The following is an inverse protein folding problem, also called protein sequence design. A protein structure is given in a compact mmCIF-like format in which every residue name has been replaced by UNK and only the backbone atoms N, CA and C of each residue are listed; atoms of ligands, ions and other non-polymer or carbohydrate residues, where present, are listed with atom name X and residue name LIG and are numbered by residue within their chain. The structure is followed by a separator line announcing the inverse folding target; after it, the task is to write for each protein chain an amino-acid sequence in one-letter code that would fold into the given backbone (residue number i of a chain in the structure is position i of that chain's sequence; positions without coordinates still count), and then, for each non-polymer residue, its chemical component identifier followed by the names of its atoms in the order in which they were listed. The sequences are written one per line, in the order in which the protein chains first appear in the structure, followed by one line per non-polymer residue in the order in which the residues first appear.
data_IF_593294678097
#
_entry.id   IF_593294678097
#
_cell.length_a   1.000
_cell.length_b   1.000
_cell.length_c   1.000
_cell.angle_alpha   90.00
_cell.angle_beta   90.00
_cell.angle_gamma   90.00
#
_symmetry.space_group_name_H-M   'P 1'
#
loop_
_entity.id
_entity.type
_entity.pdbx_description
1 polymer ?
#
# COMPACT_ATOMS: atom_id res chain seq x y z
N UNK A 1 -41.16 37.70 -18.84
CA UNK A 1 -40.30 37.43 -18.06
C UNK A 1 -40.65 38.71 -16.98
N UNK A 2 -40.79 38.16 -16.08
CA UNK A 2 -40.77 39.23 -14.76
C UNK A 2 -39.48 39.67 -14.25
N UNK A 3 -39.29 41.44 -13.80
CA UNK A 3 -38.15 41.55 -13.26
C UNK A 3 -37.39 40.59 -12.23
N UNK A 4 -38.21 39.86 -11.51
CA UNK A 4 -37.70 39.08 -10.28
C UNK A 4 -37.39 37.85 -11.31
N UNK A 5 -37.56 37.28 -12.38
CA UNK A 5 -37.44 36.10 -13.08
C UNK A 5 -35.76 36.14 -13.42
N UNK A 6 -35.62 37.10 -13.93
CA UNK A 6 -34.75 38.02 -14.62
C UNK A 6 -33.01 37.53 -13.16
N UNK A 7 -33.73 37.81 -12.29
CA UNK A 7 -32.53 38.34 -11.53
C UNK A 7 -32.54 37.39 -10.76
N UNK A 8 -33.38 36.17 -10.35
CA UNK A 8 -32.97 35.06 -9.97
C UNK A 8 -32.45 34.24 -11.07
N UNK A 9 -32.45 33.99 -11.78
CA UNK A 9 -31.73 33.55 -13.34
C UNK A 9 -30.13 34.02 -13.04
N UNK A 10 -29.96 35.50 -13.49
CA UNK A 10 -28.79 35.86 -12.71
C UNK A 10 -28.15 35.72 -11.73
N UNK A 11 -28.42 35.71 -10.62
CA UNK A 11 -27.89 35.14 -9.28
C UNK A 11 -27.49 33.66 -9.27
N UNK A 12 -27.93 32.49 -9.78
CA UNK A 12 -28.30 31.26 -9.80
C UNK A 12 -26.62 31.01 -11.00
N UNK A 13 -26.97 31.87 -11.88
CA UNK A 13 -25.78 31.68 -12.95
C UNK A 13 -24.31 32.34 -12.29
N UNK A 14 -24.45 33.05 -11.21
CA UNK A 14 -23.57 33.75 -10.45
C UNK A 14 -23.13 32.40 -9.45
N UNK A 15 -24.24 32.01 -8.86
CA UNK A 15 -23.65 31.16 -7.62
C UNK A 15 -23.16 29.52 -8.08
N UNK A 16 -23.40 29.33 -9.62
CA UNK A 16 -22.41 28.16 -9.99
C UNK A 16 -21.28 28.61 -11.13
N UNK A 17 -20.83 30.03 -11.13
CA UNK A 17 -19.54 30.24 -11.82
C UNK A 17 -20.17 30.54 -13.72
N UNK A 18 -21.20 31.08 -13.81
CA UNK A 18 -22.09 30.37 -14.95
C UNK A 18 -21.93 31.58 -15.95
N UNK A 19 -21.71 32.80 -15.27
CA UNK A 19 -22.06 34.24 -15.94
C UNK A 19 -22.07 34.35 -17.45
N UNK A 20 -20.60 33.72 -17.49
CA UNK A 20 -20.04 34.16 -19.13
C UNK A 20 -21.12 33.16 -19.91
N UNK A 21 -21.36 32.06 -19.41
CA UNK A 21 -21.93 31.10 -20.33
C UNK A 21 -23.72 31.22 -20.69
N UNK A 22 -23.66 32.22 -20.12
CA UNK A 22 -25.23 32.73 -20.61
C UNK A 22 -26.51 33.14 -21.75
N UNK A 23 -25.24 33.79 -22.84
CA UNK A 23 -25.43 33.82 -24.05
C UNK A 23 -24.86 32.68 -25.14
N UNK A 24 -24.72 31.64 -24.19
CA UNK A 24 -24.15 30.56 -25.12
C UNK A 24 -25.06 29.43 -25.76
N UNK A 25 -25.06 28.87 -26.78
CA UNK A 25 -25.76 27.45 -27.04
C UNK A 25 -25.95 26.58 -26.10
N UNK A 26 -26.47 26.25 -25.39
CA UNK A 26 -26.17 24.86 -24.80
C UNK A 26 -25.87 23.57 -24.75
N UNK A 27 -25.89 23.43 -26.29
CA UNK A 27 -25.14 22.12 -27.13
C UNK A 27 -23.60 22.06 -27.50
N UNK A 28 -23.59 23.32 -27.33
CA UNK A 28 -22.08 23.65 -27.41
C UNK A 28 -20.96 24.25 -26.67
N UNK A 29 -21.94 23.51 -25.15
CA UNK A 29 -20.80 23.80 -24.17
C UNK A 29 -20.40 22.43 -23.82
N UNK A 30 -18.88 22.42 -22.75
CA UNK A 30 -18.71 21.03 -22.80
C UNK A 30 -19.59 20.10 -21.60
N UNK A 31 -19.34 18.88 -21.04
CA UNK A 31 -20.05 18.12 -20.12
C UNK A 31 -20.00 19.09 -18.91
N UNK A 32 -19.05 19.61 -18.34
CA UNK A 32 -18.84 20.73 -16.72
C UNK A 32 -19.47 21.32 -16.84
N UNK A 33 -19.90 22.01 -18.21
CA UNK A 33 -19.82 23.52 -18.41
C UNK A 33 -21.60 23.38 -18.50
N UNK A 34 -22.32 22.24 -19.39
CA UNK A 34 -23.51 21.91 -19.31
C UNK A 34 -24.41 21.60 -17.61
N UNK A 35 -23.21 20.98 -17.08
CA UNK A 35 -23.67 20.58 -15.60
C UNK A 35 -23.47 21.90 -14.84
N UNK A 36 -22.98 22.55 -14.61
CA UNK A 36 -23.11 24.27 -13.70
C UNK A 36 -24.08 25.11 -14.24
N UNK A 37 -24.57 24.79 -15.63
CA UNK A 37 -25.72 25.58 -15.82
C UNK A 37 -27.43 24.72 -15.72
N UNK A 38 -27.11 23.55 -15.51
CA UNK A 38 -28.05 22.89 -15.26
C UNK A 38 -28.29 22.70 -13.53
N UNK A 39 -27.45 22.93 -12.95
CA UNK A 39 -27.57 23.35 -11.16
C UNK A 39 -28.12 24.56 -11.24
N UNK A 40 -27.57 25.79 -11.98
CA UNK A 40 -28.21 27.08 -12.30
C UNK A 40 -29.64 26.82 -12.19
N UNK A 41 -30.16 26.43 -13.90
CA UNK A 41 -31.71 26.26 -13.97
C UNK A 41 -32.47 25.31 -13.12
N UNK A 42 -31.83 24.66 -12.02
CA UNK A 42 -32.47 24.36 -10.71
C UNK A 42 -32.67 25.40 -10.18
N UNK A 43 -31.27 26.12 -9.69
CA UNK A 43 -31.68 27.19 -8.44
C UNK A 43 -32.21 28.50 -8.78
N UNK A 44 -32.37 28.51 -10.12
CA UNK A 44 -33.39 29.70 -10.32
C UNK A 44 -34.54 29.65 -10.63
N UNK A 45 -35.03 28.22 -9.41
CA UNK A 45 -36.26 28.13 -8.91
C UNK A 45 -36.48 28.57 -7.37
N UNK A 46 -35.59 29.12 -6.92
CA UNK A 46 -35.11 29.19 -5.14
C UNK A 46 -35.53 27.90 -4.77
N UNK A 47 -35.38 26.69 -4.98
CA UNK A 47 -35.66 25.75 -4.07
C UNK A 47 -35.14 25.69 -2.59
N UNK A 48 -35.84 25.05 -1.44
CA UNK A 48 -35.55 24.48 -0.52
C UNK A 48 -34.66 23.30 -0.37
N UNK A 49 -34.65 22.62 -1.37
CA UNK A 49 -33.95 21.20 -1.72
C UNK A 49 -33.47 20.96 -3.00
N UNK A 50 -32.68 20.25 -3.40
CA UNK A 50 -32.09 20.42 -4.90
C UNK A 50 -32.05 18.61 -4.71
N UNK A 51 -32.29 18.27 -6.07
CA UNK A 51 -31.65 16.58 -5.93
C UNK A 51 -31.11 16.53 -6.94
N UNK A 52 -30.08 15.75 -7.02
CA UNK A 52 -29.28 15.10 -8.19
C UNK A 52 -29.20 13.76 -8.25
N UNK A 53 -29.60 13.79 -9.80
CA UNK A 53 -29.02 12.25 -9.94
C UNK A 53 -27.75 11.76 -10.65
N UNK A 54 -27.23 11.34 -10.10
CA UNK A 54 -25.49 10.96 -10.70
C UNK A 54 -25.12 12.58 -10.91
N UNK A 55 -24.61 13.46 -10.37
CA UNK A 55 -24.59 14.13 -11.01
C UNK A 55 -22.66 14.76 -11.76
N UNK A 56 -22.03 13.57 -11.43
CA UNK A 56 -20.58 13.44 -11.83
C UNK A 56 -20.64 12.80 -13.22
N UNK A 57 -22.05 11.82 -13.32
CA UNK A 57 -21.77 10.51 -14.82
C UNK A 57 -21.27 11.42 -16.20
N UNK A 58 -20.74 10.64 -16.31
CA UNK A 58 -19.99 11.10 -17.98
C UNK A 58 -18.89 12.51 -17.99
N UNK A 59 -18.38 12.71 -16.49
CA UNK A 59 -17.80 14.35 -16.72
C UNK A 59 -16.23 13.62 -16.28
N UNK A 60 -15.72 14.36 -17.11
CA UNK A 60 -13.82 13.56 -16.16
C UNK A 60 -13.85 14.47 -15.39
N UNK A 61 -12.73 13.79 -14.30
CA UNK A 61 -12.10 13.69 -13.01
C UNK A 61 -12.04 15.54 -12.22
N UNK A 62 -12.07 16.63 -13.42
CA UNK A 62 -11.86 18.10 -12.76
C UNK A 62 -13.18 18.78 -12.71
N UNK A 63 -14.19 17.76 -13.58
CA UNK A 63 -15.34 18.29 -13.68
C UNK A 63 -16.19 17.95 -12.56
N UNK A 64 -15.66 16.42 -12.21
CA UNK A 64 -16.60 15.77 -11.08
C UNK A 64 -16.26 16.68 -9.89
N UNK A 65 -15.04 16.79 -9.58
CA UNK A 65 -14.70 17.24 -8.04
C UNK A 65 -15.08 19.00 -8.25
N UNK A 66 -15.21 19.68 -9.40
CA UNK A 66 -15.68 21.10 -9.43
C UNK A 66 -17.40 20.96 -9.38
N UNK A 67 -17.90 20.30 -9.36
CA UNK A 67 -19.66 20.21 -9.49
C UNK A 67 -20.06 19.77 -7.85
N UNK A 68 -19.28 18.96 -7.04
CA UNK A 68 -19.17 18.71 -6.42
C UNK A 68 -18.87 19.70 -5.12
N UNK A 69 -17.56 20.15 -5.67
CA UNK A 69 -17.00 21.23 -4.33
C UNK A 69 -18.28 22.71 -4.75
N UNK A 70 -18.80 22.81 -5.86
CA UNK A 70 -19.89 23.72 -5.97
C UNK A 70 -21.12 23.16 -5.09
N UNK A 71 -21.38 21.97 -4.88
CA UNK A 71 -22.75 21.49 -4.55
C UNK A 71 -22.64 21.58 -2.94
N UNK A 72 -21.09 21.08 -2.25
CA UNK A 72 -20.92 21.52 -1.07
C UNK A 72 -21.02 23.33 -0.38
N UNK A 73 -20.53 23.79 -1.64
CA UNK A 73 -20.74 25.60 -1.21
C UNK A 73 -22.02 25.63 -1.15
N UNK A 74 -23.16 25.29 -2.14
CA UNK A 74 -24.23 25.86 -1.95
C UNK A 74 -25.06 25.53 -0.78
N UNK A 75 -24.71 24.02 -0.18
CA UNK A 75 -25.46 23.94 1.03
C UNK A 75 -24.70 24.56 2.21
N UNK A 76 -23.31 24.64 2.52
CA UNK A 76 -22.57 25.87 3.77
C UNK A 76 -22.88 27.03 3.31
N UNK A 77 -22.91 27.31 2.56
CA UNK A 77 -23.31 29.13 2.06
C UNK A 77 -24.92 29.48 2.43
N UNK A 78 -25.64 28.57 1.88
CA UNK A 78 -26.56 29.17 1.38
C UNK A 78 -28.01 28.39 2.46
N UNK A 79 -27.42 27.30 3.31
CA UNK A 79 -28.22 26.36 3.83
C UNK A 79 -29.15 25.53 2.95
N UNK A 80 -28.84 25.70 1.13
CA UNK A 80 -29.89 24.46 0.60
C UNK A 80 -29.55 22.88 0.72
N UNK A 81 -30.58 22.25 1.19
CA UNK A 81 -30.39 20.52 1.34
C UNK A 81 -30.25 19.81 -0.27
N UNK A 82 -28.98 19.11 -0.09
CA UNK A 82 -29.10 18.36 -1.56
C UNK A 82 -29.04 17.12 -0.99
N UNK A 83 -29.23 16.45 -1.64
CA UNK A 83 -29.84 14.78 -2.43
C UNK A 83 -29.01 14.70 -3.17
N UNK A 84 -27.72 13.64 -3.56
CA UNK A 84 -27.65 13.12 -4.76
C UNK A 84 -27.69 11.61 -4.71
N UNK A 85 -27.89 11.12 -5.97
CA UNK A 85 -27.45 9.78 -6.11
C UNK A 85 -26.04 9.37 -6.74
N UNK A 86 -25.51 8.70 -6.40
CA UNK A 86 -23.78 8.80 -6.01
C UNK A 86 -23.24 7.03 -6.54
N UNK A 87 -22.32 7.19 -8.07
CA UNK A 87 -21.84 5.69 -7.58
C UNK A 87 -20.58 5.54 -7.02
N UNK A 88 -19.67 6.83 -6.85
CA UNK A 88 -18.23 6.60 -6.38
C UNK A 88 -18.25 6.43 -4.81
N UNK A 89 -18.23 5.82 -3.88
CA UNK A 89 -18.29 5.59 -3.03
C UNK A 89 -17.55 6.69 -2.15
N UNK A 90 -15.86 7.19 -3.15
CA UNK A 90 -15.15 7.87 -2.46
C UNK A 90 -15.61 9.38 -2.75
N UNK A 91 -16.13 9.37 -3.80
CA UNK A 91 -16.48 11.22 -3.79
C UNK A 91 -17.83 11.69 -3.23
N UNK A 92 -18.49 10.29 -2.96
CA UNK A 92 -19.57 10.43 -1.95
C UNK A 92 -19.31 10.81 -0.37
N UNK A 93 -18.44 9.76 0.18
CA UNK A 93 -17.93 9.70 1.57
C UNK A 93 -17.19 11.16 2.03
N UNK A 94 -16.54 12.37 0.18
CA UNK A 94 -15.69 13.64 0.51
C UNK A 94 -16.55 14.50 0.51
N UNK A 95 -17.45 14.35 0.15
CA UNK A 95 -18.29 15.72 -0.24
C UNK A 95 -19.82 15.38 0.85
N UNK A 96 -20.01 14.32 0.89
CA UNK A 96 -21.21 14.29 1.98
C UNK A 96 -21.31 13.85 3.39
N UNK A 97 -21.97 14.92 4.67
CA UNK A 97 -21.25 14.29 5.75
C UNK A 97 -21.89 13.19 6.39
N UNK A 98 -23.25 12.57 5.49
CA UNK A 98 -24.31 11.88 5.38
C UNK A 98 -24.11 10.75 4.48
N UNK A 99 -24.45 9.72 4.06
CA UNK A 99 -24.69 8.50 3.37
C UNK A 99 -26.03 7.95 3.70
N UNK A 100 -26.55 7.47 2.68
CA UNK A 100 -27.54 6.36 2.67
C UNK A 100 -27.09 5.33 1.49
N UNK A 101 -27.21 4.06 2.00
CA UNK A 101 -26.59 2.98 1.54
C UNK A 101 -28.37 2.02 1.05
N UNK A 102 -28.54 2.20 -0.13
CA UNK A 102 -29.96 1.57 -0.66
C UNK A 102 -29.35 0.62 -1.85
N UNK A 103 -30.22 -0.81 -1.39
CA UNK A 103 -29.61 -2.12 -2.00
C UNK A 103 -31.12 -2.82 -1.98
N UNK A 104 -32.37 -2.56 -2.76
CA UNK A 104 -33.71 -3.48 -2.24
C UNK A 104 -34.38 -2.61 -1.19
N UNK A 105 -33.90 -1.48 -0.72
CA UNK A 105 -34.72 -0.73 0.55
C UNK A 105 -33.20 0.18 0.91
N UNK A 106 -33.37 1.06 2.48
CA UNK A 106 -31.90 1.14 3.13
C UNK A 106 -31.30 0.55 3.71
N UNK A 107 -30.18 -0.10 3.66
CA UNK A 107 -29.33 -1.08 4.43
C UNK A 107 -28.70 0.11 5.22
N UNK A 108 -28.17 1.24 5.19
CA UNK A 108 -27.21 1.74 6.00
C UNK A 108 -27.70 3.61 6.11
N UNK A 109 -27.85 4.42 6.98
CA UNK A 109 -27.85 5.25 7.24
C UNK A 109 -27.37 6.39 8.13
N UNK A 110 -26.24 6.86 7.62
CA UNK A 110 -25.16 7.12 9.01
C UNK A 110 -24.16 8.25 7.90
N UNK A 111 -22.92 8.35 8.89
CA UNK A 111 -22.23 9.37 8.36
C UNK A 111 -21.42 8.34 7.76
N UNK A 112 -20.45 8.75 6.97
CA UNK A 112 -19.17 7.84 5.95
C UNK A 112 -18.49 6.74 6.67
N UNK A 113 -17.89 7.07 7.42
CA UNK A 113 -17.25 5.93 8.60
C UNK A 113 -18.29 5.16 8.51
N UNK A 114 -19.05 4.50 9.31
CA UNK A 114 -20.79 4.10 9.70
C UNK A 114 -21.32 3.45 8.58
N UNK A 115 -21.49 3.97 7.18
CA UNK A 115 -21.82 3.28 5.94
C UNK A 115 -20.95 2.67 4.96
N UNK A 116 -19.68 3.16 4.97
CA UNK A 116 -18.45 2.41 4.45
C UNK A 116 -17.48 1.65 5.13
N UNK A 117 -18.73 1.00 5.89
CA UNK A 117 -17.92 -0.62 6.76
C UNK A 117 -17.04 -1.32 5.82
N UNK A 118 -16.24 -2.10 6.07
CA UNK A 118 -15.91 -3.26 4.86
C UNK A 118 -16.51 -4.22 4.88
N UNK A 119 -17.28 -4.96 5.77
CA UNK A 119 -18.17 -5.83 5.91
C UNK A 119 -19.86 -6.12 5.58
N UNK A 120 -19.98 -4.86 5.50
CA UNK A 120 -21.38 -3.79 5.54
C UNK A 120 -21.71 -4.35 3.51
N UNK A 121 -20.18 -3.27 3.32
CA UNK A 121 -20.24 -2.83 1.66
C UNK A 121 -19.85 -4.53 1.33
N UNK A 122 -18.86 -5.14 1.66
CA UNK A 122 -18.28 -6.84 1.18
C UNK A 122 -19.96 -7.58 1.10
N UNK A 123 -20.71 -7.54 1.52
CA UNK A 123 -22.33 -7.74 1.68
C UNK A 123 -23.00 -7.43 1.34
N UNK A 124 -23.80 -5.80 0.53
CA UNK A 124 -24.11 -5.09 -0.40
C UNK A 124 -23.76 -4.79 -1.68
N UNK A 125 -22.45 -5.25 -2.01
CA UNK A 125 -21.79 -5.39 -3.25
C UNK A 125 -21.26 -6.34 -3.69
N UNK A 126 -21.14 -7.31 -3.06
CA UNK A 126 -20.66 -8.89 -3.20
C UNK A 126 -19.18 -8.72 -3.55
N UNK A 127 -18.19 -7.73 -3.09
CA UNK A 127 -17.02 -7.85 -3.64
C UNK A 127 -16.21 -7.42 -2.23
N UNK A 128 -15.24 -7.66 -2.26
CA UNK A 128 -13.77 -7.63 -0.64
C UNK A 128 -13.64 -6.12 -1.04
N UNK A 129 -14.41 -5.15 -0.29
CA UNK A 129 -13.55 -3.64 0.06
C UNK A 129 -13.09 -3.57 0.94
N UNK A 130 -11.67 -2.85 0.88
CA UNK A 130 -10.64 -2.56 2.09
C UNK A 130 -11.11 -1.25 2.33
N UNK A 131 -11.28 -0.68 3.27
CA UNK A 131 -11.48 0.54 3.41
C UNK A 131 -10.27 1.13 4.54
N UNK A 132 -9.90 2.35 4.39
CA UNK A 132 -8.32 2.68 4.59
C UNK A 132 -8.64 4.36 4.53
N UNK A 133 -7.72 5.09 5.85
CA UNK A 133 -7.21 6.21 5.49
C UNK A 133 -6.01 6.69 4.96
N UNK A 134 -6.25 7.15 3.52
CA UNK A 134 -5.11 7.75 3.16
C UNK A 134 -3.87 8.62 3.96
N UNK A 135 -3.14 8.31 3.74
CA UNK A 135 -2.24 9.42 4.76
C UNK A 135 -2.02 10.81 4.07
N UNK A 136 -2.38 11.80 5.01
CA UNK A 136 -2.57 13.03 4.26
C UNK A 136 -3.68 13.51 3.53
N UNK A 137 -4.93 13.02 3.54
CA UNK A 137 -5.81 12.86 3.15
C UNK A 137 -7.16 12.73 5.18
N UNK A 138 -7.84 13.66 5.22
CA UNK A 138 -8.75 12.84 6.66
C UNK A 138 -10.05 12.59 5.89
N UNK A 139 -9.87 11.36 4.58
CA UNK A 139 -10.65 11.39 4.11
C UNK A 139 -10.82 9.83 4.13
N UNK A 140 -11.93 8.93 4.09
CA UNK A 140 -12.25 7.47 3.91
C UNK A 140 -12.21 6.85 2.36
N UNK A 141 -11.27 6.19 2.36
CA UNK A 141 -11.32 5.92 1.37
C UNK A 141 -11.58 4.09 0.98
N UNK A 142 -12.85 3.85 -0.20
CA UNK A 142 -12.48 2.52 -0.46
C UNK A 142 -12.08 2.25 -1.76
N UNK A 143 -11.67 1.42 -1.36
CA UNK A 143 -10.32 0.67 -2.38
C UNK A 143 -10.83 -0.29 -3.14
N UNK A 144 -11.28 -0.79 -4.51
CA UNK A 144 -11.26 -1.75 -5.22
C UNK A 144 -11.07 -3.33 -4.51
N UNK A 145 -11.38 -4.09 -4.62
CA UNK A 145 -10.83 -5.64 -4.14
C UNK A 145 -9.66 -5.46 -5.34
N UNK A 146 -8.75 -5.02 -4.59
CA UNK A 146 -7.27 -5.63 -5.15
C UNK A 146 -7.51 -7.17 -5.74
N UNK A 147 -6.73 -7.66 -7.13
CA UNK A 147 -6.77 -8.61 -7.09
C UNK A 147 -5.82 -9.61 -6.51
N UNK A 148 -6.32 -9.69 -5.15
CA UNK A 148 -5.38 -10.24 -3.82
C UNK A 148 -5.90 -11.23 -3.22
N UNK A 149 -7.35 -11.17 -3.42
CA UNK A 149 -8.02 -12.14 -2.75
C UNK A 149 -7.79 -13.42 -3.11
N UNK A 150 -7.44 -13.83 -4.66
CA UNK A 150 -6.81 -14.55 -4.95
C UNK A 150 -5.26 -15.74 -4.77
N UNK A 151 -5.05 -14.55 -3.49
CA UNK A 151 -3.47 -14.59 -3.17
C UNK A 151 -3.44 -15.83 -2.15
N UNK A 152 -5.12 -16.05 -1.31
CA UNK A 152 -5.27 -17.17 -0.63
C UNK A 152 -4.81 -18.52 -1.64
N UNK A 153 -4.91 -18.65 -2.75
CA UNK A 153 -4.02 -19.74 -3.40
C UNK A 153 -2.77 -19.62 -4.37
N UNK A 154 -1.99 -18.42 -3.75
CA UNK A 154 -1.03 -18.80 -4.14
C UNK A 154 0.36 -19.87 -3.66
N UNK A 155 0.84 -20.49 -4.30
CA UNK A 155 1.68 -21.49 -3.95
C UNK A 155 2.69 -20.59 -2.75
N UNK A 156 2.73 -21.42 -1.67
CA UNK A 156 3.43 -20.57 -0.64
C UNK A 156 4.79 -19.93 -1.08
N UNK A 157 4.87 -19.02 -0.67
CA UNK A 157 6.20 -18.04 -1.04
C UNK A 157 7.43 -18.88 -0.66
N UNK A 158 8.34 -19.15 -1.83
CA UNK A 158 9.94 -20.32 -1.56
C UNK A 158 10.64 -19.76 -0.89
N UNK A 159 10.47 -18.15 -0.74
CA UNK A 159 11.98 -17.38 -0.60
C UNK A 159 11.14 -16.86 0.96
N UNK A 160 12.24 -16.41 1.33
CA UNK A 160 12.10 -16.21 2.98
C UNK A 160 13.47 -14.84 3.09
N UNK A 161 12.86 -13.36 3.32
CA UNK A 161 13.89 -12.37 2.92
C UNK A 161 14.47 -11.76 4.32
N UNK A 162 15.80 -11.77 5.07
CA UNK A 162 15.73 -11.05 5.85
C UNK A 162 16.67 -9.86 5.91
N UNK A 163 16.11 -8.88 6.05
CA UNK A 163 16.65 -7.21 5.79
C UNK A 163 16.19 -6.46 7.10
N UNK A 164 16.90 -4.96 6.83
CA UNK A 164 17.05 -4.01 7.81
C UNK A 164 17.85 -2.78 7.78
N UNK A 165 17.40 -1.56 7.83
CA UNK A 165 18.47 -0.63 8.35
C UNK A 165 18.62 -0.31 5.76
N UNK A 166 17.65 -0.62 5.27
CA UNK A 166 17.88 -0.38 4.21
C UNK A 166 18.56 -1.64 2.84
N UNK A 167 19.09 -2.46 3.51
CA UNK A 167 19.77 -3.33 2.95
C UNK A 167 18.89 -4.42 2.09
N UNK A 168 17.92 -4.50 2.32
CA UNK A 168 16.96 -5.65 1.47
C UNK A 168 16.44 -4.89 0.14
N UNK A 169 16.60 -3.45 -0.37
CA UNK A 169 15.69 -2.68 -0.87
C UNK A 169 16.00 -2.79 -2.12
N UNK A 170 17.22 -3.44 -2.91
CA UNK A 170 17.69 -4.04 -4.03
C UNK A 170 17.16 -5.27 -4.56
N UNK A 171 16.91 -6.19 -3.05
CA UNK A 171 16.47 -7.42 -3.77
C UNK A 171 15.53 -7.86 -3.64
N UNK A 172 14.45 -7.16 -2.83
CA UNK A 172 13.24 -7.22 -2.73
C UNK A 172 12.46 -6.67 -4.23
N UNK A 173 12.96 -5.51 -4.44
CA UNK A 173 12.32 -5.17 -5.69
C UNK A 173 12.72 -6.37 -6.86
N UNK A 174 14.24 -6.70 -6.67
CA UNK A 174 14.18 -8.07 -7.78
C UNK A 174 13.58 -9.38 -8.06
N UNK A 175 12.85 -9.46 -7.00
CA UNK A 175 12.35 -10.30 -6.49
C UNK A 175 11.52 -10.44 -7.08
N UNK A 176 10.90 -8.95 -6.85
CA UNK A 176 9.02 -8.79 -7.20
C UNK A 176 9.34 -8.27 -8.74
N UNK A 177 10.15 -7.78 -9.45
CA UNK A 177 10.24 -7.89 -10.79
C UNK A 177 10.26 -9.54 -11.68
N UNK A 178 11.51 -10.02 -11.09
CA UNK A 178 11.28 -11.65 -11.42
C UNK A 178 9.81 -12.21 -11.16
N UNK A 179 9.11 -11.65 -10.66
CA UNK A 179 7.95 -12.31 -10.08
C UNK A 179 8.14 -13.22 -8.72
N UNK A 180 9.02 -13.50 -8.46
CA UNK A 180 9.54 -14.57 -6.96
C UNK A 180 8.25 -14.06 -5.77
N UNK A 181 7.44 -15.07 -5.44
CA UNK A 181 6.96 -14.79 -4.22
C UNK A 181 7.74 -14.55 -2.79
N UNK A 182 8.06 -13.69 -1.96
CA UNK A 182 8.52 -13.97 -0.82
C UNK A 182 8.08 -13.49 0.23
N UNK A 183 8.69 -13.98 1.49
CA UNK A 183 8.59 -13.35 2.70
C UNK A 183 9.06 -12.49 3.33
N UNK A 184 9.14 -11.39 4.00
CA UNK A 184 9.99 -10.57 4.56
C UNK A 184 9.95 -10.29 5.83
N UNK A 185 11.02 -10.85 6.98
CA UNK A 185 10.51 -10.64 8.29
C UNK A 185 12.17 -10.86 9.02
N UNK A 186 12.57 -10.50 10.19
CA UNK A 186 11.17 -10.09 11.17
C UNK A 186 11.80 -8.15 10.74
N UNK A 187 10.90 -7.32 10.23
CA UNK A 187 10.99 -6.02 9.89
C UNK A 187 10.47 -4.92 10.88
N UNK A 188 11.35 -4.06 11.79
CA UNK A 188 10.78 -3.41 12.54
C UNK A 188 9.99 -2.03 11.67
N UNK A 189 8.88 -1.55 12.83
CA UNK A 189 8.12 -0.82 12.00
C UNK A 189 8.53 0.80 11.81
N UNK A 190 8.78 1.18 10.52
CA UNK A 190 9.16 2.79 10.41
C UNK A 190 10.49 2.41 9.72
N UNK A 191 11.43 1.39 9.56
CA UNK A 191 12.70 0.77 8.86
C UNK A 191 12.06 1.06 7.41
N UNK A 192 12.96 1.53 6.77
CA UNK A 192 12.56 1.62 4.92
C UNK A 192 12.48 -0.02 4.44
N UNK A 193 12.84 -1.19 5.04
CA UNK A 193 12.90 -1.73 4.56
C UNK A 193 11.18 -2.60 4.81
N UNK A 194 10.85 -2.24 6.08
CA UNK A 194 9.30 -2.62 6.07
C UNK A 194 8.69 -1.82 5.23
N UNK A 195 8.71 -0.34 5.25
CA UNK A 195 7.92 0.08 3.89
C UNK A 195 7.79 -0.54 2.97
N UNK A 196 9.11 -0.95 2.13
CA UNK A 196 8.73 -1.68 0.64
C UNK A 196 8.36 -2.85 1.34
N UNK A 197 8.65 -4.17 1.63
CA UNK A 197 8.37 -5.07 2.40
C UNK A 197 6.60 -5.19 2.22
N UNK A 198 5.93 -4.37 2.41
CA UNK A 198 4.54 -3.67 2.88
C UNK A 198 3.66 -3.78 1.14
N UNK A 199 4.51 -3.34 -0.09
CA UNK A 199 4.19 -3.29 -0.80
C UNK A 199 4.92 -4.38 -1.93
N UNK A 200 5.83 -4.97 -1.71
CA UNK A 200 6.03 -6.02 -2.50
C UNK A 200 5.69 -7.50 -1.86
N UNK A 201 6.09 -7.38 -0.93
CA UNK A 201 6.04 -8.89 -0.22
C UNK A 201 4.88 -9.75 0.22
N UNK A 202 4.59 -10.66 -0.54
CA UNK A 202 3.91 -12.01 -0.14
C UNK A 202 3.18 -12.08 1.14
N UNK A 203 4.10 -11.67 1.87
CA UNK A 203 3.94 -11.57 3.50
C UNK A 203 5.08 -10.83 4.19
N UNK A 204 4.56 -10.10 5.20
CA UNK A 204 5.51 -9.20 5.87
C UNK A 204 5.55 -9.40 7.43
N UNK A 205 6.44 -9.63 7.99
CA UNK A 205 6.93 -10.29 9.63
C UNK A 205 7.37 -9.53 10.09
N UNK A 206 6.37 -8.22 11.00
CA UNK A 206 6.31 -6.75 11.66
C UNK A 206 6.68 -7.35 12.80
N UNK A 207 7.76 -6.45 13.45
CA UNK A 207 8.12 -6.33 15.15
C UNK A 207 8.27 -4.59 15.36
N UNK A 208 7.95 -3.98 16.58
CA UNK A 208 7.57 -3.19 17.42
C UNK A 208 9.35 -2.48 17.13
N UNK A 209 9.33 -1.06 16.88
CA UNK A 209 10.91 -0.51 16.57
C UNK A 209 11.49 -0.22 17.99
N UNK A 210 12.44 -0.53 17.86
CA UNK A 210 13.66 -0.65 18.49
C UNK A 210 13.67 -1.26 20.32
N UNK A 211 12.78 -2.05 20.00
CA UNK A 211 12.77 -3.82 20.97
C UNK A 211 13.16 -4.48 20.46
N UNK A 212 13.60 -5.56 21.06
CA UNK A 212 14.23 -7.31 20.78
C UNK A 212 13.16 -7.50 20.32
N UNK A 213 13.49 -9.05 19.13
CA UNK A 213 12.40 -9.49 18.82
C UNK A 213 11.44 -10.31 19.65
N UNK A 214 10.00 -9.82 19.78
CA UNK A 214 8.98 -10.85 20.66
C UNK A 214 9.08 -12.09 20.41
N UNK A 215 8.70 -13.21 21.16
CA UNK A 215 8.71 -14.69 21.18
C UNK A 215 7.49 -14.54 20.12
N UNK A 216 6.53 -13.96 20.01
CA UNK A 216 5.63 -14.01 19.11
C UNK A 216 6.25 -13.90 17.32
N UNK A 217 6.96 -12.55 16.77
CA UNK A 217 7.21 -12.41 15.63
C UNK A 217 8.57 -13.68 15.30
N UNK A 218 8.97 -14.12 16.63
CA UNK A 218 10.24 -15.42 16.70
C UNK A 218 9.29 -16.63 16.21
N UNK A 219 8.02 -17.13 16.86
CA UNK A 219 7.38 -17.82 16.36
C UNK A 219 6.69 -17.86 14.79
N UNK A 220 6.55 -16.53 14.48
CA UNK A 220 6.30 -16.34 13.23
C UNK A 220 7.00 -16.90 12.12
N UNK A 221 8.34 -16.14 12.17
CA UNK A 221 9.82 -16.51 11.78
C UNK A 221 10.08 -17.56 11.51
N UNK A 222 10.13 -18.51 12.43
CA UNK A 222 10.37 -20.29 12.23
C UNK A 222 8.64 -20.67 11.62
N UNK A 223 7.46 -20.89 11.68
CA UNK A 223 6.82 -20.48 11.12
C UNK A 223 7.16 -20.84 9.38
N UNK A 224 7.45 -19.77 9.04
CA UNK A 224 8.12 -19.24 7.84
C UNK A 224 8.84 -20.17 7.37
N UNK A 225 10.18 -20.09 7.73
CA UNK A 225 11.30 -20.57 7.44
C UNK A 225 11.11 -22.56 7.62
N UNK A 226 10.20 -22.97 8.06
CA UNK A 226 9.92 -24.52 8.16
C UNK A 226 9.28 -24.76 6.29
N UNK A 227 8.75 -23.55 5.75
CA UNK A 227 8.30 -23.37 4.69
C UNK A 227 8.17 -23.35 3.37
N UNK A 228 9.59 -22.73 3.77
CA UNK A 228 10.19 -21.87 2.45
C UNK A 228 11.17 -22.99 1.55
N UNK A 229 11.46 -22.67 0.79
CA UNK A 229 12.97 -23.38 0.07
C UNK A 229 13.91 -22.56 0.11
N UNK A 230 14.05 -21.44 0.68
CA UNK A 230 15.40 -20.83 0.54
C UNK A 230 15.28 -19.65 1.24
N UNK A 231 15.93 -19.83 2.30
CA UNK A 231 16.47 -18.41 2.91
C UNK A 231 17.75 -17.35 2.67
N UNK A 232 17.28 -15.92 2.18
CA UNK A 232 18.29 -15.29 2.07
C UNK A 232 18.18 -14.10 3.20
N UNK A 233 19.86 -13.86 3.27
CA UNK A 233 19.99 -13.41 4.45
C UNK A 233 20.83 -12.26 4.09
N UNK A 234 20.21 -10.76 3.80
CA UNK A 234 20.76 -9.34 3.22
C UNK A 234 21.96 -8.84 4.28
N UNK A 235 22.96 -8.15 3.81
CA UNK A 235 24.06 -7.34 4.55
C UNK A 235 23.36 -6.40 5.16
N UNK A 236 23.06 -6.54 7.09
CA UNK A 236 22.15 -6.34 8.06
C UNK A 236 23.70 -5.97 8.83
N UNK A 237 23.72 -4.56 9.56
CA UNK A 237 24.11 -4.65 10.69
C UNK A 237 23.98 -5.53 12.13
N UNK A 238 25.17 -6.50 12.47
CA UNK A 238 24.59 -7.58 13.51
C UNK A 238 24.43 -6.67 15.18
N UNK A 239 23.96 -7.13 15.81
CA UNK A 239 23.58 -6.07 17.28
C UNK A 239 22.50 -7.27 18.22
N UNK A 240 22.29 -6.87 19.54
CA UNK A 240 22.08 -7.69 20.39
C UNK A 240 20.15 -7.53 19.78
N UNK A 241 19.46 -6.78 19.24
CA UNK A 241 18.30 -6.88 18.59
C UNK A 241 17.68 -7.97 17.72
N UNK A 242 19.12 -8.14 16.65
CA UNK A 242 18.85 -8.97 15.66
C UNK A 242 19.60 -10.49 15.60
N UNK A 243 20.47 -10.14 16.89
CA UNK A 243 21.43 -11.81 16.90
C UNK A 243 20.23 -13.23 17.07
N UNK A 244 19.05 -12.99 18.06
CA UNK A 244 18.32 -13.97 17.48
C UNK A 244 17.80 -14.23 16.18
N UNK A 245 17.90 -12.86 15.17
CA UNK A 245 17.49 -14.10 13.69
C UNK A 245 18.72 -14.83 13.12
N UNK A 246 19.48 -14.41 13.41
CA UNK A 246 20.61 -14.99 12.95
C UNK A 246 21.15 -16.46 13.70
N UNK A 247 20.64 -16.15 14.41
CA UNK A 247 20.31 -18.38 15.27
C UNK A 247 19.12 -18.76 14.33
N UNK A 248 18.36 -18.04 14.28
CA UNK A 248 17.39 -19.03 13.79
C UNK A 248 17.91 -19.05 12.82
N UNK A 249 18.76 -18.41 11.64
CA UNK A 249 19.00 -18.87 10.30
C UNK A 249 19.77 -19.67 10.22
N UNK A 250 20.62 -20.04 11.39
CA UNK A 250 21.74 -21.67 11.10
C UNK A 250 21.00 -22.71 11.50
N UNK A 251 20.00 -22.17 12.90
CA UNK A 251 19.22 -23.45 12.77
C UNK A 251 18.68 -23.53 11.57
N UNK A 252 17.97 -22.83 10.62
CA UNK A 252 17.60 -23.65 9.20
C UNK A 252 18.56 -23.93 8.66
N UNK A 253 19.57 -23.67 8.71
CA UNK A 253 20.40 -23.87 7.57
C UNK A 253 20.90 -25.75 8.01
N UNK A 254 20.49 -25.82 9.03
CA UNK A 254 21.24 -27.12 9.85
C UNK A 254 19.65 -28.00 9.75
N UNK A 255 18.95 -27.47 9.56
CA UNK A 255 17.23 -28.43 9.33
C UNK A 255 17.56 -28.36 7.64
N UNK A 256 18.01 -28.20 6.90
CA UNK A 256 18.00 -28.41 5.38
C UNK A 256 17.75 -27.48 4.73
N UNK A 257 17.33 -26.05 5.04
CA UNK A 257 16.78 -24.78 4.56
C UNK A 257 17.70 -24.19 3.85
N UNK A 258 18.05 -24.33 1.98
CA UNK A 258 18.92 -24.10 1.72
C UNK A 258 19.16 -21.90 2.17
N UNK A 259 20.32 -22.01 2.45
CA UNK A 259 20.97 -20.58 3.22
C UNK A 259 21.93 -19.61 1.82
N UNK A 260 21.56 -18.68 1.64
CA UNK A 260 21.79 -17.55 0.64
C UNK A 260 22.56 -16.19 1.27
N UNK A 261 23.91 -15.81 2.12
CA UNK A 261 24.20 -14.73 2.30
C UNK A 261 24.68 -13.65 1.03
N UNK A 262 23.79 -12.46 1.10
CA UNK A 262 24.09 -11.54 0.26
C UNK A 262 25.41 -10.66 0.93
N UNK A 263 26.47 -10.89 0.33
CA UNK A 263 28.08 -10.20 0.78
C UNK A 263 27.52 -8.32 -0.02
N UNK A 264 28.39 -7.14 0.82
CA UNK A 264 28.59 -6.43 0.27
C UNK A 264 29.57 -6.21 -0.40
N UNK A 265 30.29 -5.88 -1.32
CA UNK A 265 31.18 -5.50 -2.57
C UNK A 265 32.13 -4.34 -2.08
N UNK A 266 33.08 -4.39 -1.14
CA UNK A 266 34.20 -3.45 -0.63
C UNK A 266 34.43 -2.95 -1.85
N UNK A 267 34.58 -1.81 -1.76
CA UNK A 267 34.95 -0.21 -3.02
C UNK A 267 36.80 -0.61 -2.39
N UNK A 268 37.19 -0.91 -3.63
CA UNK A 268 38.56 -1.13 -3.85
C UNK A 268 39.17 -2.23 -4.03
N UNK A 269 38.65 -3.52 -3.49
CA UNK A 269 39.17 -4.54 -3.64
C UNK A 269 39.60 -5.35 -5.00
N UNK A 270 40.39 -6.35 -5.38
CA UNK A 270 39.85 -6.65 -7.27
C UNK A 270 39.26 -7.96 -6.49
N UNK A 271 38.08 -8.78 -7.57
CA UNK A 271 38.00 -10.34 -7.63
C UNK A 271 38.74 -11.14 -6.96
N UNK A 272 39.23 -11.56 -6.10
CA UNK A 272 39.95 -12.83 -5.64
C UNK A 272 39.00 -13.89 -5.07
N UNK A 273 39.33 -15.11 -6.35
CA UNK A 273 39.15 -16.31 -5.79
C UNK A 273 38.61 -16.90 -4.45
N UNK A 274 37.68 -17.55 -3.85
CA UNK A 274 37.44 -17.96 -2.30
C UNK A 274 38.32 -18.98 -1.94
N UNK A 275 39.22 -19.06 -0.93
CA UNK A 275 39.70 -19.87 -0.77
C UNK A 275 39.77 -19.71 0.60
N UNK A 276 38.97 -20.81 1.67
CA UNK A 276 39.29 -20.74 3.06
C UNK A 276 37.95 -19.99 3.93
N UNK A 277 37.26 -20.64 4.68
CA UNK A 277 36.25 -19.83 5.59
C UNK A 277 36.58 -18.59 6.74
N UNK A 278 37.55 -18.76 6.68
CA UNK A 278 38.24 -17.06 7.46
C UNK A 278 38.43 -16.05 6.09
N UNK A 279 38.36 -15.84 4.99
CA UNK A 279 38.60 -15.06 4.13
C UNK A 279 37.64 -14.71 3.63
N UNK A 280 36.55 -15.61 3.72
CA UNK A 280 35.10 -15.06 3.14
C UNK A 280 34.85 -14.20 4.37
N UNK A 281 35.03 -14.41 5.62
CA UNK A 281 34.48 -13.32 7.29
C UNK A 281 35.44 -12.16 6.82
N UNK A 282 36.44 -11.97 6.44
CA UNK A 282 37.19 -10.75 5.86
C UNK A 282 36.31 -9.77 5.15
N UNK A 283 36.31 -10.54 3.78
CA UNK A 283 35.86 -10.07 2.72
C UNK A 283 34.74 -9.92 2.41
N UNK A 284 33.27 -10.29 2.99
CA UNK A 284 31.96 -10.15 3.38
C UNK A 284 31.87 -8.75 4.13
N UNK A 285 32.86 -8.22 4.94
CA UNK A 285 32.21 -6.58 5.83
C UNK A 285 31.67 -7.23 6.71
N UNK A 286 31.90 -8.44 7.45
CA UNK A 286 31.05 -8.59 8.34
C UNK A 286 31.36 -9.02 9.54
N UNK A 287 33.13 -8.80 9.69
CA UNK A 287 33.80 -8.68 11.06
C UNK A 287 33.57 -6.83 11.56
N UNK A 288 33.36 -5.99 10.43
CA UNK A 288 33.23 -4.55 11.21
C UNK A 288 31.83 -4.14 11.43
N UNK A 289 31.18 -4.87 11.00
CA UNK A 289 29.17 -5.06 11.42
C UNK A 289 28.86 -5.88 13.07
N UNK A 290 29.91 -6.67 13.57
CA UNK A 290 29.49 -6.63 14.58
C UNK A 290 29.44 -6.14 15.98
N UNK A 291 28.14 -5.22 16.36
CA UNK A 291 28.34 -4.84 17.82
C UNK A 291 27.65 -5.54 19.32
N UNK A 292 28.22 -7.12 18.82
CA UNK A 292 28.14 -8.00 19.91
C UNK A 292 29.25 -8.59 20.38
N UNK A 293 30.21 -7.70 20.55
CA UNK A 293 31.59 -8.08 21.11
C UNK A 293 32.30 -9.50 20.42
N UNK A 294 31.78 -9.85 19.24
CA UNK A 294 32.19 -10.88 18.40
C UNK A 294 31.14 -12.45 18.36
N UNK A 295 30.29 -11.98 19.39
CA UNK A 295 29.35 -13.32 19.32
C UNK A 295 28.73 -13.23 17.72
N UNK A 296 27.99 -11.98 17.24
CA UNK A 296 27.46 -12.36 15.59
C UNK A 296 28.61 -12.95 15.03
N UNK A 297 30.02 -12.46 14.60
CA UNK A 297 30.69 -13.11 13.91
C UNK A 297 31.03 -14.70 13.83
N UNK A 298 30.75 -15.66 15.32
CA UNK A 298 30.96 -16.67 15.49
C UNK A 298 30.13 -17.51 14.60
N UNK A 299 28.42 -16.88 14.78
CA UNK A 299 27.67 -17.28 14.85
C UNK A 299 27.22 -17.22 12.83
N UNK A 300 28.05 -16.12 12.42
CA UNK A 300 28.07 -16.25 10.82
C UNK A 300 28.94 -17.40 10.54
N UNK A 301 30.42 -17.30 11.24
CA UNK A 301 31.25 -18.23 10.88
C UNK A 301 30.39 -20.01 11.06
N UNK A 302 29.76 -19.72 11.98
CA UNK A 302 29.02 -21.58 12.48
C UNK A 302 28.33 -21.57 10.59
N UNK A 303 27.51 -20.55 10.64
CA UNK A 303 26.50 -20.62 9.31
C UNK A 303 27.59 -20.77 7.80
N UNK A 304 28.57 -20.41 7.98
CA UNK A 304 29.66 -20.06 6.77
C UNK A 304 29.78 -22.17 6.41
N UNK A 305 30.39 -22.48 7.97
CA UNK A 305 30.71 -23.97 8.19
C UNK A 305 29.30 -25.03 7.99
N UNK A 306 28.10 -24.55 7.57
CA UNK A 306 26.68 -25.19 7.15
C UNK A 306 26.96 -25.37 5.47
N UNK A 307 27.79 -25.06 5.12
CA UNK A 307 27.64 -24.89 3.49
C UNK A 307 26.92 -23.90 2.35
N UNK A 308 26.49 -22.93 3.54
CA UNK A 308 25.80 -21.48 3.13
C UNK A 308 26.08 -20.85 1.67
N UNK A 309 25.68 -20.56 0.88
CA UNK A 309 26.13 -19.95 -0.48
C UNK A 309 26.26 -18.63 -0.27
N UNK A 310 27.64 -17.90 -0.62
CA UNK A 310 27.70 -16.35 -0.21
C UNK A 310 27.80 -16.02 -1.89
N UNK A 311 26.70 -15.01 -1.81
CA UNK A 311 26.74 -14.46 -3.52
C UNK A 311 26.99 -13.03 -3.50
N UNK A 312 27.73 -12.00 -4.01
CA UNK A 312 27.94 -10.76 -4.32
C UNK A 312 27.22 -9.93 -5.13
N UNK A 313 26.32 -10.43 -5.66
CA UNK A 313 25.02 -9.51 -6.50
C UNK A 313 23.96 -9.84 -6.59
N UNK A 314 23.13 -9.08 -6.23
CA UNK A 314 21.45 -9.34 -6.25
C UNK A 314 21.03 -9.97 -7.35
N UNK A 315 21.68 -9.93 -8.66
CA UNK A 315 21.45 -11.09 -9.19
C UNK A 315 21.76 -12.78 -9.39
N UNK A 316 22.49 -13.00 -9.10
CA UNK A 316 22.93 -14.26 -8.13
C UNK A 316 22.19 -14.53 -7.43
N UNK A 317 21.80 -13.92 -6.45
CA UNK A 317 20.69 -14.05 -5.28
C UNK A 317 19.75 -14.60 -5.93
N UNK A 318 18.74 -13.39 -6.80
CA UNK A 318 17.86 -13.78 -7.80
C UNK A 318 18.01 -15.45 -9.15
N UNK A 319 18.82 -14.90 -9.38
CA UNK A 319 18.77 -16.31 -10.09
C UNK A 319 19.18 -17.72 -8.91
N UNK A 320 19.48 -18.02 -8.08
CA UNK A 320 19.17 -19.02 -7.07
C UNK A 320 18.06 -19.27 -6.85
N UNK A 321 17.14 -18.21 -6.77
CA UNK A 321 15.61 -17.97 -6.30
C UNK A 321 14.90 -18.94 -7.56
N UNK A 322 15.34 -18.67 -8.82
CA UNK A 322 14.48 -18.79 -9.57
C UNK A 322 14.69 -20.09 -10.11
N UNK A 323 16.10 -21.30 -9.70
CA UNK A 323 16.86 -22.22 -10.53
C UNK A 323 16.72 -23.13 -8.94
N UNK A 324 16.62 -22.39 -7.89
CA UNK A 324 16.25 -23.70 -6.91
C UNK A 324 17.70 -23.86 -6.74
N UNK A 325 17.90 -24.14 -5.53
CA UNK A 325 19.30 -24.40 -4.40
C UNK A 325 19.84 -25.48 -5.15
N UNK A 326 20.77 -25.92 -5.92
CA UNK A 326 21.27 -26.60 -6.53
C UNK A 326 23.00 -26.99 -5.75
N UNK A 327 22.91 -27.59 -4.96
CA UNK A 327 24.11 -28.07 -3.95
C UNK A 327 25.21 -28.30 -4.96
#
# INVERSE_FOLDING_TARGET
QSKHDRASVQEALRATDSVALGERIFNELSGGERQRVMIAMALAQEPALLLLDEPTSHLDIKYQVETLALVQRLNRERGLTVIAAMHDLNLAARYFPRLVLFQRGIVADGGPAEVLEPTLLSRVYGIDVHVGILRGAEHLSVLPPSMQDERQSQPGARVHVMAGGGSGALLMRALADAHIPFVAGALNIGDSDHTLALRLASQVITEQPYTPLSPETLEQVRASLAHVALLIVCPVPIGPGNLTLLRESLVAAQQGVAVVMLADAIPGEPDIPPAASDDLLRHSGIATRDYTDGEGVKLVRALLQTGVKVVHTVGEAVEVARTGYSA
#
